data_IF_184532412530
#
_entry.id   IF_184532412530
#
_cell.length_a   1.000
_cell.length_b   1.000
_cell.length_c   1.000
_cell.angle_alpha   90.00
_cell.angle_beta   90.00
_cell.angle_gamma   90.00
#
_symmetry.space_group_name_H-M   'P 1'
#
loop_
_entity.id
_entity.type
_entity.pdbx_description
1 polymer ?
#
# COMPACT_ATOMS: atom_id res chain seq x y z
N UNK A 1 -7.67 11.29 3.43
CA UNK A 1 -7.91 10.44 2.80
C UNK A 1 -7.29 9.22 2.97
N UNK A 2 -7.87 7.95 2.22
CA UNK A 2 -7.23 6.74 2.45
C UNK A 2 -6.36 6.61 1.11
N UNK A 3 -5.06 6.45 0.88
CA UNK A 3 -3.88 6.20 0.31
C UNK A 3 -3.63 5.06 0.21
N UNK A 4 -3.78 4.27 -0.77
CA UNK A 4 -3.17 3.04 -1.49
C UNK A 4 -1.92 3.13 -1.77
N UNK A 5 -1.08 1.97 -1.37
CA UNK A 5 0.35 2.19 -1.74
C UNK A 5 0.94 0.94 -1.97
N UNK A 6 1.36 0.92 -3.19
CA UNK A 6 1.66 -0.43 -3.67
C UNK A 6 3.00 -0.58 -3.92
N UNK A 7 4.11 -1.24 -4.00
CA UNK A 7 5.34 -1.40 -3.62
C UNK A 7 6.10 -2.89 -3.59
N UNK A 8 7.44 -2.62 -3.52
CA UNK A 8 8.25 -4.03 -3.06
C UNK A 8 8.23 -4.22 -1.59
N UNK A 9 8.13 -5.50 -1.21
CA UNK A 9 8.23 -6.32 -0.13
C UNK A 9 9.76 -7.06 0.57
N UNK A 10 10.24 -6.93 -1.20
CA UNK A 10 11.89 -7.22 -0.99
C UNK A 10 12.42 -6.56 -0.17
N UNK A 11 13.66 -6.80 0.45
CA UNK A 11 14.87 -6.30 1.56
C UNK A 11 15.90 -6.15 0.26
N UNK A 12 15.86 -6.70 -0.71
CA UNK A 12 17.17 -6.29 -1.59
C UNK A 12 16.60 -4.98 -2.47
N UNK A 13 16.45 -3.95 -2.27
CA UNK A 13 16.35 -2.60 -2.66
C UNK A 13 17.24 -1.44 -2.00
N UNK A 14 17.76 -0.88 -2.97
CA UNK A 14 18.66 0.12 -2.53
C UNK A 14 17.86 1.02 -0.96
N UNK A 15 18.81 1.31 -0.43
CA UNK A 15 18.45 1.78 1.20
C UNK A 15 17.95 3.71 0.28
N UNK A 16 18.41 3.87 -0.19
CA UNK A 16 17.98 5.46 -1.09
C UNK A 16 16.03 5.56 -0.99
N UNK A 17 15.41 4.39 -1.71
CA UNK A 17 14.49 4.15 -2.11
C UNK A 17 13.82 3.48 -0.46
N UNK A 18 14.21 3.07 0.64
CA UNK A 18 13.85 2.70 1.91
C UNK A 18 13.27 3.90 2.52
N UNK A 19 14.46 5.00 2.42
CA UNK A 19 14.11 6.09 3.29
C UNK A 19 13.63 7.19 2.77
N UNK A 20 13.47 7.35 1.15
CA UNK A 20 12.51 8.21 0.42
C UNK A 20 11.03 7.33 0.33
N UNK A 21 10.49 6.30 0.60
CA UNK A 21 9.32 5.71 0.97
C UNK A 21 9.18 6.36 2.33
N UNK A 22 9.47 5.72 3.19
CA UNK A 22 9.39 6.18 4.34
C UNK A 22 9.34 7.37 5.19
N UNK A 23 10.08 8.38 4.62
CA UNK A 23 9.85 10.25 4.19
C UNK A 23 8.81 10.31 3.77
N UNK A 24 7.64 9.54 2.80
CA UNK A 24 6.60 9.77 1.98
C UNK A 24 5.46 9.05 3.15
N UNK A 25 5.50 8.19 4.38
CA UNK A 25 4.79 7.89 4.65
C UNK A 25 4.63 8.94 6.08
N UNK A 26 5.42 9.20 6.45
CA UNK A 26 5.88 10.34 7.72
C UNK A 26 5.24 11.61 7.43
N UNK A 27 5.23 11.90 5.57
CA UNK A 27 4.65 13.07 5.56
C UNK A 27 3.23 12.64 5.29
N UNK A 28 2.48 11.15 4.83
CA UNK A 28 1.19 11.02 4.79
C UNK A 28 0.15 10.90 6.04
N UNK A 29 1.37 10.87 6.86
CA UNK A 29 0.61 10.76 8.47
C UNK A 29 0.31 12.14 8.79
N UNK A 30 1.35 13.10 8.72
CA UNK A 30 1.44 14.41 9.49
C UNK A 30 0.38 15.25 8.88
N UNK A 31 -0.15 14.66 7.58
CA UNK A 31 -1.51 15.52 6.60
C UNK A 31 -2.33 14.68 7.50
N UNK A 32 -2.57 13.71 8.08
CA UNK A 32 -3.65 12.76 8.82
C UNK A 32 -4.34 11.83 7.73
N UNK A 33 -3.65 11.57 6.83
CA UNK A 33 -3.82 10.28 5.89
C UNK A 33 -3.72 8.75 6.82
N UNK A 34 -4.37 7.94 5.87
CA UNK A 34 -4.31 6.50 6.64
C UNK A 34 -3.82 6.01 5.13
N UNK A 35 -2.61 5.25 5.54
CA UNK A 35 -2.31 4.48 5.24
C UNK A 35 -2.82 2.78 4.74
N UNK A 36 -3.53 2.78 3.65
CA UNK A 36 -3.38 1.27 2.87
C UNK A 36 -2.77 0.33 1.86
N UNK A 37 -2.33 -0.61 2.29
CA UNK A 37 -1.00 -1.49 1.93
C UNK A 37 -1.30 -2.72 2.05
N UNK A 38 -0.78 -3.37 1.33
CA UNK A 38 -0.83 -5.31 1.69
C UNK A 38 0.17 -5.99 2.15
N UNK A 39 0.21 -4.97 3.50
CA UNK A 39 0.47 -5.73 4.51
C UNK A 39 1.62 -6.17 4.94
N UNK A 40 2.70 -6.25 4.21
CA UNK A 40 4.48 -6.69 4.14
C UNK A 40 5.21 -5.26 5.56
N UNK A 41 6.14 -6.73 6.14
CA UNK A 41 6.90 -5.58 7.46
C UNK A 41 8.13 -5.76 6.30
N UNK A 42 8.50 -5.77 5.60
CA UNK A 42 9.90 -5.84 4.73
C UNK A 42 9.65 -4.68 3.43
N UNK A 43 10.67 -4.59 3.57
CA UNK A 43 10.89 -3.74 1.88
C UNK A 43 10.29 -2.18 2.10
N UNK A 44 9.64 -1.48 1.06
CA UNK A 44 9.42 -0.19 1.05
C UNK A 44 7.76 -0.32 1.23
N UNK A 45 7.08 -1.55 1.12
CA UNK A 45 5.88 -1.43 2.26
C UNK A 45 5.90 -1.63 3.64
N UNK A 46 7.11 -2.19 4.37
CA UNK A 46 7.31 -1.89 5.83
C UNK A 46 7.83 -0.43 6.05
N UNK A 47 8.61 0.11 4.82
CA UNK A 47 9.31 1.61 5.27
C UNK A 47 8.03 2.41 5.42
N UNK A 48 6.92 2.48 4.25
CA UNK A 48 5.85 3.52 4.31
C UNK A 48 5.08 2.90 5.71
N UNK A 49 4.76 1.91 5.90
CA UNK A 49 3.94 1.37 7.32
C UNK A 49 4.82 2.28 8.56
N UNK A 50 5.89 2.24 8.80
CA UNK A 50 6.49 2.88 9.76
C UNK A 50 6.64 3.90 10.09
N UNK A 51 6.88 5.01 8.70
CA UNK A 51 6.90 6.32 8.53
C UNK A 51 5.46 6.98 8.68
N UNK A 52 4.41 5.76 8.34
CA UNK A 52 3.41 6.44 8.59
C UNK A 52 2.65 6.67 10.10
N UNK A 53 3.14 5.72 10.80
CA UNK A 53 2.72 4.93 12.29
C UNK A 53 3.82 6.21 12.90
N UNK A 54 5.12 6.75 12.55
CA UNK A 54 5.88 7.37 13.37
C UNK A 54 5.62 9.10 13.48
N UNK A 55 4.78 8.92 12.39
CA UNK A 55 4.35 10.73 12.55
C UNK A 55 2.66 10.70 13.06
N UNK A 56 2.01 9.54 13.77
CA UNK A 56 0.77 9.29 14.42
C UNK A 56 -0.44 8.88 13.07
N UNK A 57 -0.11 8.70 11.90
CA UNK A 57 -1.38 8.63 11.07
C UNK A 57 -1.70 7.05 11.15
N UNK A 58 -2.78 6.86 10.49
CA UNK A 58 -3.57 5.07 10.72
C UNK A 58 -2.96 4.23 9.36
N UNK A 59 -3.00 3.30 9.99
CA UNK A 59 -2.09 1.96 9.12
C UNK A 59 -2.69 0.66 8.88
N UNK A 60 -3.43 0.83 7.53
CA UNK A 60 -4.66 -0.48 7.43
C UNK A 60 -3.85 -2.08 6.31
N UNK A 61 -3.80 -2.56 7.06
CA UNK A 61 -2.88 -3.94 6.12
C UNK A 61 -4.00 -4.98 5.63
N UNK A 62 -3.92 -5.67 4.72
CA UNK A 62 -4.91 -6.40 4.03
C UNK A 62 -3.84 -7.18 3.08
N UNK A 63 -4.03 -8.90 3.54
CA UNK A 63 -3.08 -10.00 3.45
C UNK A 63 -4.14 -10.90 3.38
N UNK A 64 -3.54 -12.43 2.23
CA UNK A 64 -4.42 -13.57 2.49
C UNK A 64 -3.72 -13.96 3.70
N UNK A 65 -4.39 -15.05 4.43
CA UNK A 65 -4.33 -15.72 5.59
C UNK A 65 -3.31 -16.50 5.86
N UNK A 66 -2.94 -17.07 4.63
CA UNK A 66 -1.34 -17.54 4.28
C UNK A 66 -0.15 -16.82 4.37
N UNK A 67 -0.53 -15.40 4.05
CA UNK A 67 0.78 -14.99 4.54
C UNK A 67 0.68 -14.38 6.54
N UNK A 68 -0.06 -15.08 7.18
CA UNK A 68 0.24 -14.46 8.47
C UNK A 68 1.24 -15.84 9.00
N UNK A 69 2.53 -15.74 8.74
CA UNK A 69 3.37 -15.99 9.20
C UNK A 69 4.27 -15.10 10.25
N UNK A 70 5.42 -15.64 11.25
CA UNK A 70 5.86 -14.79 11.99
C UNK A 70 7.00 -14.26 10.42
N UNK A 71 7.09 -12.56 11.03
CA UNK A 71 7.98 -11.74 10.02
C UNK A 71 7.73 -11.68 8.80
N UNK A 72 6.42 -12.13 8.42
CA UNK A 72 5.82 -11.41 7.15
C UNK A 72 4.91 -10.10 6.95
N UNK A 73 3.95 -9.86 7.98
CA UNK A 73 3.41 -9.13 8.29
C UNK A 73 3.80 -8.13 9.48
N UNK A 74 3.41 -6.77 9.02
CA UNK A 74 3.66 -5.15 9.69
C UNK A 74 3.03 -5.75 10.87
N UNK A 75 3.71 -5.77 12.42
CA UNK A 75 2.65 -6.02 13.14
C UNK A 75 1.79 -4.61 13.82
N UNK A 76 2.05 -3.70 13.56
CA UNK A 76 1.36 -2.38 14.25
C UNK A 76 0.65 -1.69 13.77
N UNK A 77 0.04 -2.93 12.45
CA UNK A 77 -1.41 -2.05 11.79
C UNK A 77 -3.02 -1.79 13.00
N UNK A 78 -3.23 -0.70 13.04
CA UNK A 78 -4.54 0.22 13.45
C UNK A 78 -5.60 -0.84 13.22
N UNK A 79 -5.63 -0.92 12.07
CA UNK A 79 -6.69 -2.54 11.31
C UNK A 79 -6.32 -3.69 10.46
N UNK A 80 -6.49 -4.62 10.34
CA UNK A 80 -6.27 -5.61 9.24
C UNK A 80 -6.91 -6.58 8.83
N UNK A 81 -7.40 -6.78 7.56
CA UNK A 81 -8.30 -7.37 6.75
C UNK A 81 -7.32 -8.56 6.43
N UNK A 82 -8.09 -9.78 6.99
CA UNK A 82 -7.38 -10.77 6.36
C UNK A 82 -8.58 -11.91 5.09
N UNK A 83 -7.75 -11.97 4.08
CA UNK A 83 -8.80 -12.61 3.20
C UNK A 83 -8.20 -13.98 2.56
N UNK A 84 -9.19 -14.79 2.20
CA UNK A 84 -8.78 -15.99 1.74
C UNK A 84 -8.04 -16.27 -0.19
N UNK A 85 -7.97 -14.77 -0.64
CA UNK A 85 -7.42 -14.94 -1.77
C UNK A 85 -7.21 -13.85 -2.17
N UNK A 86 -6.01 -14.02 -3.36
CA UNK A 86 -5.35 -12.48 -3.40
C UNK A 86 -6.61 -11.43 -3.90
N UNK A 87 -7.28 -12.02 -5.03
CA UNK A 87 -8.66 -11.35 -5.42
C UNK A 87 -9.06 -10.57 -4.45
N UNK A 88 -9.61 -11.48 -3.62
CA UNK A 88 -10.22 -10.29 -2.72
C UNK A 88 -9.17 -9.17 -1.99
N UNK A 89 -8.32 -9.84 -1.48
CA UNK A 89 -7.15 -8.72 -1.11
C UNK A 89 -7.32 -7.29 -2.19
N UNK A 90 -6.83 -7.33 -3.73
CA UNK A 90 -7.26 -6.61 -4.43
C UNK A 90 -8.49 -5.59 -4.42
N UNK A 91 -9.42 -6.76 -4.49
CA UNK A 91 -10.77 -5.71 -4.48
C UNK A 91 -10.80 -5.22 -3.06
N UNK A 92 -10.24 -5.40 -1.88
CA UNK A 92 -10.58 -4.80 -0.87
C UNK A 92 -9.68 -3.30 -0.82
N UNK A 93 -8.62 -3.33 -1.76
CA UNK A 93 -7.33 -2.26 -1.60
C UNK A 93 -8.22 -1.15 -2.31
N UNK A 94 -8.97 -2.21 -3.84
CA UNK A 94 -9.31 -1.20 -4.84
C UNK A 94 -10.86 -0.39 -3.93
N UNK A 95 -11.59 -1.02 -3.26
CA UNK A 95 -12.78 -0.51 -2.51
C UNK A 95 -12.67 0.77 -1.75
N UNK A 96 -11.60 0.60 -1.23
CA UNK A 96 -11.39 1.64 0.52
C UNK A 96 -10.47 2.36 -0.23
N UNK A 97 -9.51 2.35 -1.17
CA UNK A 97 -8.51 3.69 -1.42
C UNK A 97 -9.58 4.78 -2.02
N UNK A 98 -9.00 5.70 -1.83
CA UNK A 98 -9.37 7.24 -1.88
C UNK A 98 -8.59 8.24 -3.05
N UNK A 99 -7.06 7.58 -3.33
CA UNK A 99 -5.99 7.52 -3.65
C UNK A 99 -5.25 6.51 -4.07
N UNK A 100 -4.51 6.41 -5.17
CA UNK A 100 -3.12 5.06 -5.09
C UNK A 100 -1.71 5.72 -5.51
N UNK A 101 -0.88 5.32 -4.59
CA UNK A 101 0.65 5.94 -5.20
C UNK A 101 1.02 4.34 -5.50
N UNK A 102 1.91 4.69 -6.37
CA UNK A 102 3.03 3.37 -6.87
C UNK A 102 4.66 3.13 -6.98
N UNK A 103 5.16 2.56 -6.12
CA UNK A 103 6.77 3.27 -6.04
C UNK A 103 7.37 1.65 -6.35
N UNK A 104 8.71 1.99 -6.28
CA UNK A 104 9.18 0.45 -6.87
C UNK A 104 8.89 -0.88 -6.63
N UNK A 105 8.67 -1.65 -7.49
CA UNK A 105 8.66 -3.17 -6.53
C UNK A 105 8.44 -4.45 -7.79
N UNK A 106 7.92 -5.48 -8.01
CA UNK A 106 8.25 -6.45 -9.07
C UNK A 106 7.01 -5.94 -9.65
N UNK A 107 6.56 -7.28 -10.05
CA UNK A 107 5.59 -8.04 -11.12
C UNK A 107 4.20 -7.89 -10.52
N UNK A 108 4.28 -8.38 -9.37
CA UNK A 108 2.91 -7.75 -8.43
C UNK A 108 2.77 -6.37 -8.38
N UNK A 109 3.13 -5.93 -7.83
CA UNK A 109 3.22 -4.79 -8.17
C UNK A 109 2.50 -3.66 -9.68
N UNK A 110 3.52 -4.20 -10.74
CA UNK A 110 2.48 -3.99 -11.82
C UNK A 110 1.32 -4.73 -12.21
N UNK A 111 1.47 -5.66 -12.15
CA UNK A 111 -0.45 -5.82 -11.91
C UNK A 111 -1.37 -5.34 -11.15
N UNK A 112 -1.06 -5.14 -9.85
CA UNK A 112 -2.23 -4.29 -9.36
C UNK A 112 -2.16 -3.06 -9.65
N UNK A 113 -0.83 -1.96 -10.52
CA UNK A 113 -1.23 -1.17 -10.98
C UNK A 113 -2.55 -1.05 -12.46
N UNK A 114 -1.66 -1.67 -12.91
CA UNK A 114 -2.35 -2.25 -14.37
C UNK A 114 -4.70 -2.31 -13.95
N UNK A 115 -3.96 -2.97 -13.12
CA UNK A 115 -5.51 -3.01 -12.82
C UNK A 115 -6.69 -1.69 -12.55
N UNK A 116 -5.60 -1.17 -11.84
CA UNK A 116 -6.50 0.09 -11.23
C UNK A 116 -6.34 1.21 -12.49
N UNK A 117 -5.33 0.91 -13.62
CA UNK A 117 -5.45 1.75 -14.62
C UNK A 117 -6.48 1.45 -15.53
N UNK A 118 -6.64 0.03 -15.54
CA UNK A 118 -7.91 -0.43 -16.91
C UNK A 118 -9.53 -0.01 -16.13
N UNK A 119 -9.65 -0.35 -14.48
CA UNK A 119 -10.83 0.18 -13.98
C UNK A 119 -11.50 1.73 -14.11
N UNK A 120 -9.96 2.23 -13.89
CA UNK A 120 -10.10 4.04 -13.74
C UNK A 120 -10.50 4.59 -15.70
N UNK A 121 -9.92 3.75 -16.73
CA UNK A 121 -10.50 3.64 -18.21
C UNK A 121 -11.94 3.53 -17.90
N UNK A 122 -12.65 2.31 -17.70
CA UNK A 122 -13.89 2.01 -17.80
C UNK A 122 -15.20 2.58 -17.03
N UNK A 123 -14.25 3.59 -15.70
CA UNK A 123 -15.57 4.26 -15.11
C UNK A 123 -14.79 5.54 -15.13
N UNK A 124 -14.10 6.50 -15.98
CA UNK A 124 -13.44 7.44 -15.98
C UNK A 124 -14.31 8.79 -15.27
N UNK A 125 -16.17 8.68 -14.95
CA UNK A 125 -16.19 10.15 -14.64
C UNK A 125 -17.36 10.05 -13.59
N UNK A 126 -17.04 8.65 -12.39
CA UNK A 126 -18.04 8.02 -11.69
C UNK A 126 -16.57 7.67 -10.53
N UNK A 127 -15.60 7.00 -11.06
CA UNK A 127 -14.89 6.37 -10.23
C UNK A 127 -14.56 7.01 -8.67
N UNK A 128 -14.64 6.23 -7.86
CA UNK A 128 -13.84 6.25 -6.64
C UNK A 128 -12.22 7.19 -6.55
N UNK A 129 -11.60 6.84 -7.85
CA UNK A 129 -10.15 7.32 -7.81
C UNK A 129 -10.18 8.50 -8.17
N UNK A 130 -9.81 9.12 -7.05
CA UNK A 130 -9.30 10.91 -7.49
C UNK A 130 -8.27 10.82 -8.45
N UNK A 131 -6.90 9.88 -7.60
CA UNK A 131 -5.58 9.97 -8.81
C UNK A 131 -4.86 8.80 -8.41
N UNK A 132 -3.57 8.47 -9.41
CA UNK A 132 -3.00 7.53 -9.46
C UNK A 132 -1.48 8.09 -9.22
N UNK A 133 -0.71 7.99 -8.28
CA UNK A 133 0.85 8.49 -8.95
C UNK A 133 2.10 7.44 -8.79
N UNK A 134 2.77 7.60 -9.10
CA UNK A 134 3.80 6.52 -9.69
C UNK A 134 5.18 7.77 -8.91
N UNK A 135 5.72 6.47 -8.17
CA UNK A 135 7.03 6.84 -7.53
C UNK A 135 8.16 6.26 -8.12
N UNK A 136 9.43 6.75 -8.35
CA UNK A 136 10.62 6.13 -9.00
C UNK A 136 11.83 6.51 -8.13
#
# INVERSE_FOLDING_TARGET
MVICLYGASSEKIHPDYITGVEALGRAMGRRGHTLLFGGGDKGLMGAAARGTKAAGGAVIGVAPRFFNVDGVLYPHCDKFYYTDTMRERKQILEDQADAFVAVPGGIGTFDELFEILTLRQLHPAGGGFSQSAALR
#
